data_IF_749416471798
#
_entry.id   IF_749416471798
#
_cell.length_a   1.000
_cell.length_b   1.000
_cell.length_c   1.000
_cell.angle_alpha   90.00
_cell.angle_beta   90.00
_cell.angle_gamma   90.00
#
_symmetry.space_group_name_H-M   'P 1'
#
loop_
_entity.id
_entity.type
_entity.pdbx_description
1 polymer ?
#
# COMPACT_ATOMS: atom_id res chain seq x y z
N UNK A 1 5.92 -5.12 11.76
CA UNK A 1 6.53 -6.46 11.04
C UNK A 1 5.13 -8.08 11.24
N UNK A 2 4.05 -7.48 11.97
CA UNK A 2 3.18 -8.70 12.94
C UNK A 2 2.25 -8.82 11.64
N UNK A 3 1.86 -8.49 10.36
CA UNK A 3 1.48 -9.12 9.24
C UNK A 3 1.84 -10.38 8.87
N UNK A 4 3.30 -9.88 8.47
CA UNK A 4 3.81 -11.04 8.15
C UNK A 4 4.36 -12.26 8.57
N UNK A 5 3.91 -12.36 9.94
CA UNK A 5 4.19 -13.87 10.64
C UNK A 5 3.70 -15.00 9.90
N UNK A 6 4.78 -15.72 9.74
CA UNK A 6 4.58 -17.01 9.05
C UNK A 6 3.50 -18.37 10.15
N UNK A 7 3.51 -18.12 11.02
CA UNK A 7 2.35 -18.46 11.96
C UNK A 7 1.39 -18.06 12.12
N UNK A 8 0.03 -18.40 11.46
CA UNK A 8 -1.14 -17.61 11.30
C UNK A 8 -2.06 -17.12 13.28
N UNK A 9 -1.48 -18.24 14.06
CA UNK A 9 -1.95 -18.18 15.37
C UNK A 9 -1.48 -16.69 16.35
N UNK A 10 -0.40 -16.81 15.78
CA UNK A 10 0.44 -15.11 16.41
C UNK A 10 0.34 -13.95 15.48
N UNK A 11 0.08 -13.65 14.26
CA UNK A 11 -0.53 -13.00 13.19
C UNK A 11 -1.06 -12.35 13.82
N UNK A 12 -1.04 -10.67 13.53
CA UNK A 12 -1.42 -9.48 14.15
C UNK A 12 -3.05 -9.61 12.65
N UNK A 13 -4.24 -10.00 14.01
CA UNK A 13 -5.78 -10.68 12.79
C UNK A 13 -6.70 -9.87 12.98
N UNK A 14 -6.83 -8.52 13.60
CA UNK A 14 -7.78 -7.16 14.03
C UNK A 14 -7.01 -6.39 13.30
N UNK A 15 -8.15 -5.62 12.70
CA UNK A 15 -8.11 -4.07 12.59
C UNK A 15 -7.93 -3.12 13.64
N UNK A 16 -8.47 -3.41 14.53
CA UNK A 16 -8.67 -2.59 15.75
C UNK A 16 -6.57 -2.95 16.48
N UNK A 17 -6.52 -4.28 16.31
CA UNK A 17 -5.06 -4.54 16.86
C UNK A 17 -4.07 -3.88 15.88
N UNK A 18 -4.11 -3.45 14.13
CA UNK A 18 -3.50 -2.70 13.21
C UNK A 18 -3.62 -1.49 13.38
N UNK A 19 -4.63 -0.59 13.73
CA UNK A 19 -5.36 0.63 14.02
C UNK A 19 -4.21 1.05 15.59
N UNK A 20 -4.13 0.75 16.59
CA UNK A 20 -3.17 0.89 17.64
C UNK A 20 -1.92 0.40 17.43
N UNK A 21 -1.01 -0.07 16.33
CA UNK A 21 -0.09 -0.20 16.50
C UNK A 21 0.88 1.28 16.39
N UNK A 22 2.27 1.26 16.64
CA UNK A 22 2.85 2.58 16.32
C UNK A 22 3.44 3.15 14.79
N UNK A 23 2.82 1.76 13.80
CA UNK A 23 3.10 2.50 12.50
C UNK A 23 1.82 3.23 11.78
N UNK A 24 0.49 3.46 13.00
CA UNK A 24 -0.65 3.69 12.07
C UNK A 24 -0.62 5.27 13.47
N UNK A 25 0.51 5.44 14.39
CA UNK A 25 0.31 6.65 15.35
C UNK A 25 0.38 8.22 14.71
N UNK A 26 -0.63 8.49 14.66
CA UNK A 26 -1.37 9.83 14.27
C UNK A 26 -2.10 9.62 13.07
N UNK A 27 -2.24 8.57 12.50
CA UNK A 27 -3.03 8.30 10.92
C UNK A 27 -4.40 8.18 11.54
N UNK A 28 -5.60 9.41 11.06
CA UNK A 28 -6.50 9.10 11.08
C UNK A 28 -7.28 8.53 10.44
N UNK A 29 -7.77 7.65 10.58
CA UNK A 29 -8.77 6.55 9.59
C UNK A 29 -10.41 7.07 9.63
N UNK A 30 -10.50 8.23 10.92
CA UNK A 30 -11.74 8.38 10.23
C UNK A 30 -12.10 9.49 9.25
N UNK A 31 -10.94 10.56 9.07
CA UNK A 31 -11.00 10.93 8.26
C UNK A 31 -10.90 9.81 6.50
N UNK A 32 -10.26 9.04 6.80
CA UNK A 32 -9.97 8.54 5.39
C UNK A 32 -11.38 7.53 4.88
N UNK A 33 -12.20 7.07 6.22
CA UNK A 33 -13.34 6.61 6.24
C UNK A 33 -14.58 7.37 5.61
N UNK A 34 -14.36 8.67 5.67
CA UNK A 34 -14.96 9.99 5.21
C UNK A 34 -14.69 10.30 3.90
N UNK A 35 -13.29 9.88 3.14
CA UNK A 35 -12.71 9.95 2.29
C UNK A 35 -12.21 11.92 2.31
N UNK A 36 -12.17 12.41 3.17
CA UNK A 36 -11.23 13.14 3.44
C UNK A 36 -10.11 13.88 3.00
N UNK A 37 -9.68 12.18 3.03
CA UNK A 37 -7.95 12.63 2.37
C UNK A 37 -8.40 11.84 0.74
N UNK A 38 -7.39 12.53 0.02
CA UNK A 38 -6.87 12.09 -1.15
C UNK A 38 -6.12 10.88 -1.59
N UNK A 39 -5.95 10.08 -1.85
CA UNK A 39 -5.00 8.77 -2.36
C UNK A 39 -3.76 9.90 -2.93
N UNK A 40 -3.81 10.78 -3.82
CA UNK A 40 -3.05 11.45 -4.41
C UNK A 40 -2.05 12.16 -3.65
N UNK A 41 -2.88 12.94 -2.70
CA UNK A 41 -2.01 13.54 -1.66
C UNK A 41 -0.72 13.24 -0.70
N UNK A 42 -1.79 11.79 -0.66
CA UNK A 42 -0.76 11.32 0.53
C UNK A 42 0.23 10.45 -0.73
N UNK A 43 0.47 10.01 -1.54
CA UNK A 43 1.39 9.60 -2.55
C UNK A 43 2.76 10.76 -2.73
N UNK A 44 2.05 11.98 -3.08
CA UNK A 44 2.68 13.21 -3.46
C UNK A 44 3.83 13.79 -2.69
N UNK A 45 2.96 13.24 -0.87
CA UNK A 45 3.56 13.84 0.18
C UNK A 45 5.34 13.29 0.74
N UNK A 46 5.11 11.98 -0.02
CA UNK A 46 5.48 11.09 0.46
C UNK A 46 6.75 10.33 -0.60
N UNK A 47 6.57 10.24 -1.49
CA UNK A 47 7.00 10.47 -3.09
C UNK A 47 6.79 11.20 -4.13
N UNK A 48 7.31 12.83 -3.74
CA UNK A 48 7.13 13.65 -4.34
C UNK A 48 7.63 13.42 -5.96
N UNK A 49 7.12 13.60 -6.99
CA UNK A 49 7.23 13.51 -8.24
C UNK A 49 8.62 14.05 -8.65
N UNK A 50 9.49 13.61 -8.98
CA UNK A 50 10.80 14.26 -9.55
C UNK A 50 10.42 15.14 -10.44
N UNK A 51 10.47 16.50 -11.05
CA UNK A 51 9.73 16.99 -11.99
C UNK A 51 10.42 16.64 -13.35
N UNK A 52 11.57 15.37 -13.64
CA UNK A 52 12.19 14.76 -14.56
C UNK A 52 11.34 13.47 -14.87
N UNK A 53 10.43 13.10 -14.61
CA UNK A 53 9.44 12.52 -15.42
C UNK A 53 8.74 13.33 -16.62
N UNK A 54 9.50 13.75 -17.46
CA UNK A 54 9.05 14.04 -18.88
C UNK A 54 7.53 13.25 -19.01
N UNK A 55 6.13 13.03 -19.24
CA UNK A 55 5.23 12.67 -20.19
C UNK A 55 5.24 11.64 -20.50
N UNK A 56 4.44 10.42 -20.00
CA UNK A 56 4.68 9.16 -20.09
C UNK A 56 3.46 8.62 -19.98
N UNK A 57 2.42 8.22 -20.47
CA UNK A 57 1.04 8.70 -20.31
C UNK A 57 0.93 7.09 -19.44
N UNK A 58 0.09 7.00 -18.12
CA UNK A 58 -0.26 6.17 -17.41
C UNK A 58 -0.90 4.94 -17.87
N UNK A 59 -0.50 4.40 -18.95
CA UNK A 59 -0.93 3.07 -19.26
C UNK A 59 0.06 2.27 -18.77
N UNK A 60 0.08 2.05 -17.11
CA UNK A 60 1.52 0.81 -16.85
C UNK A 60 1.21 -0.43 -17.42
N UNK A 61 1.72 -0.65 -18.10
CA UNK A 61 1.83 -1.72 -18.43
C UNK A 61 3.14 -2.23 -17.76
N UNK A 62 2.92 -2.19 -16.74
CA UNK A 62 4.38 -2.45 -15.81
C UNK A 62 3.92 -4.05 -15.67
N UNK A 63 5.09 -4.85 -16.28
CA UNK A 63 4.94 -6.04 -16.31
C UNK A 63 5.78 -6.86 -15.18
N UNK A 64 4.96 -7.32 -14.22
CA UNK A 64 5.98 -7.86 -12.96
C UNK A 64 6.11 -9.20 -13.40
N UNK A 65 7.81 -9.69 -13.51
CA UNK A 65 7.91 -10.68 -14.03
C UNK A 65 7.91 -11.63 -12.97
N UNK A 66 7.70 -11.46 -11.44
CA UNK A 66 7.71 -12.23 -10.81
C UNK A 66 6.55 -12.69 -9.86
N UNK A 67 5.06 -11.86 -10.56
CA UNK A 67 3.99 -11.56 -10.06
C UNK A 67 2.82 -12.06 -11.37
N UNK A 68 3.47 -11.95 -12.49
CA UNK A 68 2.24 -11.88 -13.80
C UNK A 68 2.95 -13.41 -14.13
N UNK A 69 3.46 -14.08 -14.02
CA UNK A 69 3.96 -15.28 -14.41
C UNK A 69 2.50 -16.55 -14.41
N UNK A 70 1.94 -16.65 -15.11
CA UNK A 70 1.02 -17.58 -15.37
C UNK A 70 1.55 -19.01 -15.22
N UNK A 71 1.77 -19.94 -14.01
CA UNK A 71 2.48 -20.57 -14.25
C UNK A 71 1.67 -21.79 -15.02
N UNK A 72 2.27 -21.79 -16.21
CA UNK A 72 1.75 -23.14 -17.48
C UNK A 72 2.43 -24.01 -16.47
N UNK A 73 2.74 -24.88 -15.61
CA UNK A 73 3.34 -26.22 -15.92
C UNK A 73 2.11 -26.98 -16.30
N UNK A 74 2.75 -27.51 -17.74
CA UNK A 74 2.00 -28.80 -18.30
C UNK A 74 2.19 -30.20 -17.64
#
# INVERSE_FOLDING_TARGET
MRLLERDPRVRLRSLRQLQQSAFYMSYNFEHVKAKKVSPRSILEKHFPLDKNLEDGIINSTHHFPSFDQYNMAV
#
